data_IF_089486296609
#
_entry.id   IF_089486296609
#
_cell.length_a   1.000
_cell.length_b   1.000
_cell.length_c   1.000
_cell.angle_alpha   90.00
_cell.angle_beta   90.00
_cell.angle_gamma   90.00
#
_symmetry.space_group_name_H-M   'P 1'
#
loop_
_entity.id
_entity.type
_entity.pdbx_description
1 polymer ?
#
# COMPACT_ATOMS: atom_id res chain seq x y z
N UNK A 1 -7.45 10.26 13.52
CA UNK A 1 -6.47 9.89 12.70
C UNK A 1 -6.70 8.38 12.13
N UNK A 2 -6.16 7.95 11.32
CA UNK A 2 -5.83 6.84 10.37
C UNK A 2 -4.21 7.17 10.37
N UNK A 3 -3.86 5.91 9.85
CA UNK A 3 -2.28 5.62 9.73
C UNK A 3 -2.36 4.65 8.61
N UNK A 4 -1.65 5.07 7.46
CA UNK A 4 -1.24 4.57 5.91
C UNK A 4 -0.30 4.50 5.12
N UNK A 5 0.09 3.44 5.08
CA UNK A 5 1.40 2.55 4.91
C UNK A 5 1.48 2.87 3.43
N UNK A 6 2.66 2.90 3.10
CA UNK A 6 3.40 3.09 1.69
C UNK A 6 4.58 2.59 1.41
N UNK A 7 4.97 1.76 0.53
CA UNK A 7 6.07 1.43 0.20
C UNK A 7 6.55 1.33 -1.01
N UNK A 8 5.49 2.31 -1.97
CA UNK A 8 5.52 2.77 -3.36
C UNK A 8 5.59 4.44 -3.70
N UNK A 9 4.73 4.91 -4.70
CA UNK A 9 4.91 6.11 -5.53
C UNK A 9 4.28 7.14 -4.25
N UNK A 10 3.55 6.87 -3.58
CA UNK A 10 3.17 8.22 -2.45
C UNK A 10 4.54 8.32 -1.22
N UNK A 11 5.24 7.62 -1.57
CA UNK A 11 6.46 8.27 -0.92
C UNK A 11 6.71 9.70 -1.38
N UNK A 12 6.63 10.15 -2.59
CA UNK A 12 7.16 10.79 -3.48
C UNK A 12 6.34 12.60 -2.66
N UNK A 13 6.79 13.39 -2.25
CA UNK A 13 6.20 14.77 -1.97
C UNK A 13 5.08 15.08 -2.92
N UNK A 14 5.82 15.06 -4.39
CA UNK A 14 4.59 15.79 -5.60
C UNK A 14 3.45 14.89 -5.49
N UNK A 15 3.26 13.56 -5.22
CA UNK A 15 2.12 12.68 -5.08
C UNK A 15 1.34 12.93 -4.15
N UNK A 16 1.63 13.31 -2.79
CA UNK A 16 1.38 13.69 -1.64
C UNK A 16 0.58 14.70 -1.82
N UNK A 17 0.81 15.74 -2.30
CA UNK A 17 0.19 17.11 -2.77
C UNK A 17 -0.64 16.84 -4.13
N UNK A 18 -0.19 16.07 -4.81
CA UNK A 18 -1.15 15.69 -6.38
C UNK A 18 -2.86 15.22 -5.53
N UNK A 19 -2.42 14.46 -4.66
CA UNK A 19 -3.56 13.39 -3.83
C UNK A 19 -4.46 13.91 -2.89
N UNK A 20 -3.53 14.40 -1.67
CA UNK A 20 -4.09 15.13 -0.30
C UNK A 20 -3.89 16.96 -0.43
N UNK A 21 -3.45 17.43 -1.35
CA UNK A 21 -3.42 18.59 -1.53
C UNK A 21 -2.30 19.20 -0.25
N UNK A 22 -1.42 18.03 0.40
CA UNK A 22 -0.42 18.38 1.40
C UNK A 22 0.40 17.37 1.59
N UNK A 23 1.79 18.02 2.23
CA UNK A 23 2.86 16.73 2.41
C UNK A 23 2.12 16.13 3.98
N UNK A 24 2.46 14.85 3.59
CA UNK A 24 1.67 14.04 4.89
C UNK A 24 2.82 13.84 5.98
N UNK A 25 2.91 13.44 6.84
CA UNK A 25 3.75 13.39 7.86
C UNK A 25 3.78 11.97 8.19
N UNK A 26 4.86 11.53 7.68
CA UNK A 26 5.46 9.62 8.28
C UNK A 26 6.34 9.28 8.58
N UNK A 27 6.43 8.19 9.23
CA UNK A 27 7.20 7.45 9.85
C UNK A 27 7.72 6.30 9.32
N UNK A 28 9.14 6.03 9.05
CA UNK A 28 9.76 4.72 8.23
C UNK A 28 8.93 3.39 9.55
N UNK A 29 8.26 2.42 9.06
CA UNK A 29 8.14 1.55 9.48
C UNK A 29 8.09 -0.04 8.53
N UNK A 30 7.91 -1.02 8.73
CA UNK A 30 8.02 -2.51 8.29
C UNK A 30 7.18 -2.90 8.71
N UNK A 31 5.77 -3.20 7.35
CA UNK A 31 5.14 -4.68 7.56
C UNK A 31 5.57 -5.97 7.65
N UNK A 32 4.87 -6.80 8.66
CA UNK A 32 4.99 -8.29 9.16
C UNK A 32 4.52 -8.76 8.55
N UNK A 33 4.49 -9.80 8.01
CA UNK A 33 3.51 -10.75 7.50
C UNK A 33 4.04 -11.09 5.85
N UNK A 34 4.56 -10.30 5.36
CA UNK A 34 4.16 -9.75 3.87
C UNK A 34 5.55 -9.44 3.56
N UNK A 35 5.82 -10.28 1.83
CA UNK A 35 7.04 -9.62 1.00
C UNK A 35 6.43 -8.90 0.11
N UNK A 36 7.48 -8.20 -0.72
CA UNK A 36 7.01 -7.51 -2.07
C UNK A 36 7.59 -8.50 -3.03
N UNK A 37 6.00 -8.65 -3.55
CA UNK A 37 6.38 -9.64 -5.03
C UNK A 37 5.88 -8.97 -6.12
N UNK A 38 6.01 -9.34 -7.14
CA UNK A 38 6.47 -8.82 -8.69
C UNK A 38 5.08 -9.42 -9.25
N UNK A 39 3.67 -9.22 -9.35
CA UNK A 39 2.74 -9.87 -10.26
C UNK A 39 2.63 -8.77 -11.68
N UNK A 40 2.78 -9.98 -12.47
CA UNK A 40 2.42 -9.44 -14.11
C UNK A 40 1.05 -9.07 -14.85
N UNK A 41 0.53 -8.01 -13.94
CA UNK A 41 -0.89 -7.43 -14.70
C UNK A 41 -0.69 -7.81 -16.27
N UNK A 42 -2.13 -8.89 -16.26
CA UNK A 42 -2.43 -8.54 -18.01
C UNK A 42 -3.42 -7.54 -17.97
N UNK A 43 -4.02 -6.99 -16.93
CA UNK A 43 -5.12 -5.85 -17.55
C UNK A 43 -4.07 -4.95 -18.24
N UNK A 44 -4.95 -4.16 -19.45
CA UNK A 44 -4.93 -3.68 -20.51
C UNK A 44 -4.50 -2.07 -20.02
N UNK A 45 -5.56 -1.75 -19.19
CA UNK A 45 -5.35 -0.39 -18.62
C UNK A 45 -4.54 -0.20 -17.43
N UNK A 46 -4.57 -0.86 -16.55
CA UNK A 46 -3.15 -0.92 -16.17
C UNK A 46 -1.63 -0.70 -16.39
N UNK A 47 -1.81 -1.44 -17.79
CA UNK A 47 -0.35 -1.05 -18.07
C UNK A 47 -0.17 -0.08 -19.04
N UNK A 48 -1.14 0.47 -19.55
CA UNK A 48 -1.44 1.67 -19.96
C UNK A 48 -0.93 2.95 -19.43
N UNK A 49 -1.39 2.89 -18.23
CA UNK A 49 -1.70 3.92 -17.12
C UNK A 49 0.26 3.65 -16.19
N UNK A 50 0.31 2.79 -16.28
CA UNK A 50 1.92 2.56 -15.36
C UNK A 50 3.45 2.64 -16.60
N UNK A 51 2.73 2.11 -17.78
CA UNK A 51 4.10 1.74 -18.92
C UNK A 51 4.88 0.33 -18.60
N UNK A 52 4.16 -0.19 -17.24
CA UNK A 52 5.30 -1.75 -16.67
C UNK A 52 3.75 -2.55 -16.80
N UNK A 53 4.33 -4.15 -17.17
CA UNK A 53 3.17 -5.30 -16.89
C UNK A 53 3.89 -5.77 -15.62
N UNK A 54 4.93 -5.51 -14.82
CA UNK A 54 5.19 -5.80 -13.86
C UNK A 54 4.74 -4.60 -12.59
N UNK A 55 3.87 -5.44 -11.48
CA UNK A 55 3.54 -4.32 -10.31
C UNK A 55 4.41 -5.12 -9.53
N UNK A 56 4.99 -3.99 -8.53
CA UNK A 56 5.33 -4.61 -7.39
C UNK A 56 3.89 -5.01 -5.72
N UNK A 57 3.62 -6.18 -5.72
CA UNK A 57 2.48 -6.52 -4.86
C UNK A 57 2.83 -6.54 -3.49
N UNK A 58 2.12 -6.37 -2.68
CA UNK A 58 2.44 -7.01 -1.27
C UNK A 58 1.31 -8.40 -1.04
N UNK A 59 2.43 -9.90 -1.31
CA UNK A 59 2.11 -11.07 -0.61
C UNK A 59 1.45 -11.18 0.80
N UNK A 60 0.86 -11.23 1.13
CA UNK A 60 0.86 -12.26 2.75
C UNK A 60 1.48 -13.34 2.51
N UNK A 61 2.23 -13.68 3.35
CA UNK A 61 3.12 -14.81 3.73
C UNK A 61 3.18 -15.35 5.16
N UNK A 62 2.11 -14.49 6.34
CA UNK A 62 2.23 -15.17 7.33
C UNK A 62 2.88 -15.51 8.07
N UNK A 63 4.64 -15.51 7.49
CA UNK A 63 6.20 -15.54 7.93
C UNK A 63 6.28 -14.30 8.88
N UNK A 64 6.19 -14.26 10.28
CA UNK A 64 6.79 -13.20 11.27
C UNK A 64 8.45 -12.73 10.88
N UNK A 65 9.39 -13.73 10.06
CA UNK A 65 10.03 -13.24 9.21
C UNK A 65 10.65 -12.16 8.14
N UNK A 66 9.00 -12.51 7.61
CA UNK A 66 9.13 -11.63 6.12
C UNK A 66 8.37 -10.48 6.47
N UNK A 67 9.08 -9.34 5.87
CA UNK A 67 8.63 -7.81 6.38
C UNK A 67 8.92 -6.92 5.35
N UNK A 68 7.74 -6.41 4.75
CA UNK A 68 8.34 -4.94 3.72
C UNK A 68 8.54 -3.53 4.30
N UNK A 69 9.83 -3.05 3.77
CA UNK A 69 9.59 -1.75 4.77
C UNK A 69 9.43 -0.81 3.65
N UNK A 70 8.44 0.71 4.34
CA UNK A 70 8.05 1.41 3.95
C UNK A 70 7.88 2.62 5.06
N UNK A 71 7.07 3.56 4.56
CA UNK A 71 6.53 4.54 5.40
C UNK A 71 5.03 4.86 5.90
N UNK A 72 4.79 4.93 7.18
CA UNK A 72 3.62 5.41 7.58
C UNK A 72 3.27 6.34 7.84
N UNK A 73 2.20 6.78 6.91
CA UNK A 73 1.73 8.37 6.85
C UNK A 73 0.76 8.22 7.69
N UNK A 74 0.50 9.72 8.77
CA UNK A 74 -0.58 9.99 8.73
C UNK A 74 -1.43 10.93 8.53
N UNK A 75 -3.26 9.98 8.62
CA UNK A 75 -3.77 10.62 7.35
C UNK A 75 -5.52 11.10 8.16
N UNK A 76 -6.17 11.70 7.66
CA UNK A 76 -7.27 11.91 8.21
C UNK A 76 -8.39 10.87 7.27
N UNK A 77 -9.51 10.62 8.23
CA UNK A 77 -10.53 9.41 7.69
C UNK A 77 -10.81 10.02 6.31
N UNK A 78 -11.11 11.32 5.91
CA UNK A 78 -11.82 12.11 4.79
C UNK A 78 -10.38 11.74 3.86
N UNK A 79 -8.96 11.84 4.07
CA UNK A 79 -8.18 11.84 3.01
C UNK A 79 -8.01 10.10 2.90
N UNK A 80 -8.12 9.22 4.24
CA UNK A 80 -8.23 7.61 3.55
C UNK A 80 -9.23 7.41 2.75
N UNK A 81 -10.45 8.22 2.57
CA UNK A 81 -11.56 7.69 1.49
C UNK A 81 -11.45 8.13 0.36
N UNK A 82 -10.27 9.43 -0.21
CA UNK A 82 -9.80 9.92 -1.60
C UNK A 82 -8.67 8.82 -1.59
N UNK A 83 -7.78 8.09 -0.64
CA UNK A 83 -6.98 6.88 -0.91
C UNK A 83 -7.43 5.59 -1.63
N UNK A 84 -8.95 5.64 -1.02
CA UNK A 84 -9.58 4.49 -1.36
C UNK A 84 -10.01 4.49 -3.19
N UNK A 85 -10.00 6.03 -3.49
CA UNK A 85 -10.63 6.58 -4.83
C UNK A 85 -9.40 6.57 -5.30
N UNK A 86 -8.50 6.69 -5.00
CA UNK A 86 -7.11 6.93 -5.69
C UNK A 86 -6.39 5.41 -6.11
N UNK A 87 -6.70 4.58 -6.05
CA UNK A 87 -6.33 2.69 -6.07
C UNK A 87 -7.78 2.36 -6.56
N UNK A 88 -6.99 1.62 -7.57
CA UNK A 88 -8.13 0.91 -8.79
C UNK A 88 -8.56 -0.48 -7.97
N UNK A 89 -9.79 -1.14 -8.17
CA UNK A 89 -10.55 -1.96 -8.28
C UNK A 89 -9.96 -3.57 -7.53
N UNK A 90 -8.67 -3.70 -8.20
CA UNK A 90 -7.19 -4.66 -8.19
C UNK A 90 -6.81 -4.93 -6.47
N UNK A 91 -6.85 -3.37 -5.99
CA UNK A 91 -6.60 -3.02 -4.09
C UNK A 91 -7.40 -3.02 -3.00
N UNK A 92 -7.46 -4.13 -1.95
CA UNK A 92 -8.00 -3.54 -0.83
C UNK A 92 -7.15 -3.19 0.12
N UNK A 93 -7.98 -2.78 0.73
CA UNK A 93 -7.53 -1.56 2.49
C UNK A 93 -7.67 -2.60 3.19
N UNK A 94 -6.47 -3.58 4.04
CA UNK A 94 -6.19 -4.20 4.94
C UNK A 94 -5.83 -3.43 6.38
N UNK A 95 -5.95 -3.73 7.05
CA UNK A 95 -4.88 -3.76 8.81
C UNK A 95 -4.01 -4.48 8.82
N UNK A 96 -2.86 -3.73 8.58
CA UNK A 96 -1.58 -4.46 8.89
C UNK A 96 -1.28 -4.49 9.64
N UNK A 97 -0.41 -5.27 10.59
CA UNK A 97 0.37 -5.24 11.60
C UNK A 97 1.91 -4.81 11.85
N UNK A 98 2.47 -4.00 12.13
CA UNK A 98 3.91 -3.42 12.00
C UNK A 98 4.48 -3.53 13.12
N UNK A 99 6.36 -3.63 13.01
CA UNK A 99 7.12 -4.49 13.70
C UNK A 99 7.61 -3.08 14.76
N UNK A 100 7.00 -1.71 14.44
CA UNK A 100 6.79 -0.73 15.80
C UNK A 100 5.93 -1.28 16.87
N UNK A 101 4.99 -2.23 16.54
CA UNK A 101 3.85 -2.60 17.38
C UNK A 101 2.30 -1.41 16.99
N UNK A 102 2.61 -1.11 16.06
CA UNK A 102 1.39 -0.07 15.51
C UNK A 102 0.89 -1.03 14.57
N UNK A 103 -0.47 -0.39 14.50
CA UNK A 103 -1.46 -1.13 12.90
C UNK A 103 -1.61 0.18 12.26
N UNK A 104 -1.67 0.23 11.06
CA UNK A 104 -1.72 0.71 9.75
C UNK A 104 -2.49 0.36 8.83
N UNK A 105 -3.05 1.09 8.05
CA UNK A 105 -4.43 0.63 6.82
C UNK A 105 -2.89 0.54 5.41
N UNK A 106 -3.05 -0.67 4.74
CA UNK A 106 -2.35 -0.71 3.70
C UNK A 106 -2.79 -1.71 2.41
N UNK A 107 -2.15 -1.14 1.23
CA UNK A 107 -3.44 -1.63 -0.13
C UNK A 107 -2.74 -2.81 -0.37
N UNK A 108 -3.22 -3.58 -0.76
CA UNK A 108 -2.47 -5.18 -0.87
C UNK A 108 -3.47 -5.68 -2.18
N UNK A 109 -2.73 -6.16 -3.01
CA UNK A 109 -3.73 -6.87 -4.17
C UNK A 109 -4.98 -7.78 -3.59
N UNK A 110 -6.29 -7.46 -4.43
CA UNK A 110 -7.39 -8.37 -3.87
C UNK A 110 -6.74 -9.85 -4.62
N UNK A 111 -5.65 -9.98 -5.22
CA UNK A 111 -5.60 -11.65 -5.43
C UNK A 111 -4.58 -12.06 -4.58
N UNK A 112 -3.78 -11.52 -3.84
CA UNK A 112 -2.81 -11.98 -2.61
C UNK A 112 -3.72 -11.98 -1.87
N UNK A 113 -4.66 -11.40 -1.17
CA UNK A 113 -5.16 -11.57 0.40
C UNK A 113 -6.49 -12.79 0.18
N UNK A 114 -6.97 -13.13 -1.33
CA UNK A 114 -7.99 -14.06 -1.18
C UNK A 114 -7.49 -15.46 -1.20
N UNK A 115 -6.29 -15.62 -1.00
CA UNK A 115 -5.19 -17.06 -0.63
C UNK A 115 -5.27 -16.78 0.73
N UNK A 116 -5.63 -16.22 1.56
CA UNK A 116 -6.07 -16.54 3.05
C UNK A 116 -7.18 -17.32 3.69
N UNK A 117 -7.28 -18.35 2.75
CA UNK A 117 -8.54 -18.90 3.09
C UNK A 117 -7.71 -20.11 4.08
#
# INVERSE_FOLDING_TARGET
>A
MEKLFSYGTLQLEQVQIETFGRKLKGEKDQLVGYVLSEVKITDAEVIKTSGKDIHPILKYTGHASDIVEGTVFEITPEELAQADEYEVDEYVRIAGQFQSGQQAWAYVCVATESTRS
#
